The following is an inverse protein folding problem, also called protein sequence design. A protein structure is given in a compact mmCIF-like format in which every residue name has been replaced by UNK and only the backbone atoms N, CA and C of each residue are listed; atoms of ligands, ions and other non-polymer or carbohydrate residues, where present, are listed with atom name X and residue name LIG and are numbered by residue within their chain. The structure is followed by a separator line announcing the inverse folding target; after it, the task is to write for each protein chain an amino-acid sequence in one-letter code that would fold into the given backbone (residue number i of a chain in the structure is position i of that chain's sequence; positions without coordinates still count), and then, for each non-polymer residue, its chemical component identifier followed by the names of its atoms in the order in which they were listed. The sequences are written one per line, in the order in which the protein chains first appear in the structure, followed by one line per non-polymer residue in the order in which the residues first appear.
data_IF_218100012203
#
_entry.id   IF_218100012203
#
_cell.length_a   1.000
_cell.length_b   1.000
_cell.length_c   1.000
_cell.angle_alpha   90.00
_cell.angle_beta   90.00
_cell.angle_gamma   90.00
#
_symmetry.space_group_name_H-M   'P 1'
#
loop_
_entity.id
_entity.type
_entity.pdbx_description
1 polymer ?
#
# COMPACT_ATOMS: atom_id res chain seq x y z
N UNK A 1 35.87 -10.10 0.73
CA UNK A 1 37.20 -9.56 -0.68
C UNK A 1 36.40 -8.77 -1.21
N UNK A 2 37.85 -8.53 -2.45
CA UNK A 2 37.86 -8.02 -3.60
C UNK A 2 37.34 -8.83 -4.74
N UNK A 3 36.16 -8.51 -5.57
CA UNK A 3 35.63 -9.23 -6.79
C UNK A 3 36.59 -8.68 -8.00
N UNK A 4 37.01 -10.06 -8.72
CA UNK A 4 37.91 -9.73 -9.85
C UNK A 4 36.69 -9.68 -11.21
N UNK A 5 37.29 -9.21 -11.90
CA UNK A 5 36.41 -8.71 -13.26
C UNK A 5 36.29 -9.86 -14.26
N UNK A 6 34.75 -10.54 -14.54
CA UNK A 6 34.10 -11.05 -15.03
C UNK A 6 34.29 -11.58 -16.10
N UNK A 7 35.03 -12.29 -16.70
CA UNK A 7 36.31 -12.64 -17.93
C UNK A 7 37.33 -12.56 -17.95
N UNK A 8 38.16 -12.43 -16.72
CA UNK A 8 39.44 -12.34 -16.36
C UNK A 8 39.75 -13.78 -16.04
N UNK A 9 41.01 -13.90 -16.30
CA UNK A 9 41.12 -15.75 -15.99
C UNK A 9 41.96 -15.72 -14.28
N UNK A 10 41.00 -15.93 -13.50
CA UNK A 10 41.95 -16.18 -12.25
C UNK A 10 42.84 -17.07 -11.89
N UNK A 11 43.89 -16.74 -11.93
CA UNK A 11 45.23 -17.86 -12.25
C UNK A 11 45.50 -18.82 -11.34
N UNK A 12 43.89 -19.18 -10.72
CA UNK A 12 43.86 -20.14 -9.41
C UNK A 12 42.93 -20.87 -9.56
N UNK A 13 41.84 -20.81 -10.77
CA UNK A 13 40.52 -21.67 -11.30
C UNK A 13 41.20 -22.67 -12.81
N UNK A 14 40.64 -24.11 -12.78
CA UNK A 14 40.65 -24.71 -13.75
C UNK A 14 39.43 -23.52 -14.96
N UNK A 15 39.90 -23.59 -16.16
CA UNK A 15 38.76 -23.13 -17.58
C UNK A 15 37.48 -23.24 -16.99
N UNK A 16 36.76 -22.77 -16.11
CA UNK A 16 34.98 -22.88 -15.76
C UNK A 16 34.53 -21.87 -16.69
N UNK A 17 33.99 -22.85 -17.70
CA UNK A 17 33.25 -22.13 -18.77
C UNK A 17 31.91 -20.82 -18.58
N UNK A 18 32.67 -20.13 -18.57
CA UNK A 18 31.29 -19.23 -17.96
C UNK A 18 29.69 -19.32 -19.04
N UNK A 19 28.72 -19.14 -18.23
CA UNK A 19 27.27 -19.45 -19.14
C UNK A 19 27.47 -17.82 -20.20
N UNK A 20 26.74 -18.38 -21.06
CA UNK A 20 26.52 -17.04 -22.08
C UNK A 20 25.54 -15.69 -21.72
N UNK A 21 25.94 -15.56 -20.21
CA UNK A 21 25.01 -14.34 -19.77
C UNK A 21 25.19 -12.65 -20.06
N UNK A 22 24.68 -11.89 -20.83
CA UNK A 22 25.13 -10.72 -21.48
C UNK A 22 25.12 -9.81 -20.86
N UNK A 23 25.52 -10.01 -19.40
CA UNK A 23 25.18 -8.20 -18.53
C UNK A 23 26.54 -8.83 -17.41
N UNK A 24 27.26 -9.67 -17.37
CA UNK A 24 28.49 -10.09 -16.67
C UNK A 24 29.45 -8.45 -16.92
N UNK A 25 29.48 -7.70 -16.50
CA UNK A 25 29.96 -6.84 -16.49
C UNK A 25 30.55 -6.29 -15.36
N UNK A 26 32.07 -5.55 -15.42
CA UNK A 26 32.99 -5.59 -14.34
C UNK A 26 33.13 -6.10 -13.46
N UNK A 27 33.55 -5.39 -11.97
CA UNK A 27 33.93 -6.98 -10.61
C UNK A 27 32.42 -7.04 -10.19
N UNK A 28 31.08 -7.01 -10.82
CA UNK A 28 29.93 -6.45 -9.79
C UNK A 28 29.68 -7.95 -9.15
N UNK A 29 28.93 -8.04 -8.44
CA UNK A 29 28.69 -9.47 -7.81
C UNK A 29 27.26 -10.03 -8.83
N UNK A 30 27.08 -11.08 -9.20
CA UNK A 30 25.88 -11.73 -9.72
C UNK A 30 25.71 -13.01 -9.64
N UNK A 31 24.71 -13.49 -9.88
CA UNK A 31 24.21 -14.80 -9.85
C UNK A 31 24.51 -15.57 -11.20
N UNK A 32 25.29 -15.80 -11.36
CA UNK A 32 25.39 -16.52 -12.65
C UNK A 32 25.80 -18.07 -12.60
N UNK A 33 25.75 -19.34 -13.43
CA UNK A 33 25.53 -20.36 -13.37
C UNK A 33 25.21 -21.11 -14.18
N UNK A 34 26.16 -22.38 -14.43
CA UNK A 34 25.36 -23.09 -15.63
C UNK A 34 24.21 -23.65 -14.77
N UNK A 35 23.15 -24.12 -15.71
CA UNK A 35 22.19 -25.04 -15.14
C UNK A 35 22.75 -26.47 -14.71
N UNK A 36 24.05 -27.02 -15.18
CA UNK A 36 24.80 -28.09 -15.19
C UNK A 36 25.88 -28.08 -13.52
N UNK A 37 25.78 -26.83 -13.20
CA UNK A 37 26.58 -26.87 -11.91
C UNK A 37 25.57 -27.32 -10.89
N UNK A 38 26.64 -28.54 -9.99
CA UNK A 38 26.04 -28.63 -8.67
C UNK A 38 25.79 -27.87 -7.72
N UNK A 39 27.09 -26.97 -7.40
CA UNK A 39 27.18 -26.19 -6.75
C UNK A 39 26.99 -24.97 -6.77
N UNK A 40 25.56 -24.39 -6.74
CA UNK A 40 25.51 -22.99 -7.07
C UNK A 40 25.35 -22.07 -6.05
N UNK A 41 25.37 -21.00 -5.80
CA UNK A 41 25.33 -19.85 -4.65
C UNK A 41 24.07 -19.59 -4.58
N UNK A 42 23.16 -19.17 -3.17
CA UNK A 42 22.32 -19.38 -2.94
C UNK A 42 21.64 -17.98 -3.17
N UNK A 43 22.90 -17.24 -3.35
CA UNK A 43 22.44 -15.40 -3.92
C UNK A 43 23.46 -14.77 -4.58
N UNK A 44 23.55 -13.31 -4.97
CA UNK A 44 24.66 -13.06 -6.18
C UNK A 44 25.78 -13.34 -5.37
N UNK A 45 27.01 -14.02 -6.00
CA UNK A 45 28.48 -14.58 -5.95
C UNK A 45 29.15 -13.01 -6.81
N UNK A 46 30.79 -13.55 -6.36
CA UNK A 46 32.00 -13.44 -7.52
C UNK A 46 32.91 -13.91 -7.20
N UNK A 47 33.91 -14.30 -7.92
CA UNK A 47 35.55 -14.31 -8.48
C UNK A 47 36.34 -13.58 -7.03
N UNK A 48 37.16 -14.05 -6.23
CA UNK A 48 37.73 -13.15 -5.21
C UNK A 48 39.21 -13.37 -5.99
N UNK A 49 39.99 -12.05 -5.62
CA UNK A 49 41.57 -11.53 -5.91
C UNK A 49 41.68 -12.38 -4.93
N UNK A 50 41.79 -13.53 -3.67
CA UNK A 50 42.40 -13.84 -2.40
C UNK A 50 42.33 -15.51 -3.55
N UNK A 51 43.74 -15.93 -3.27
CA UNK A 51 44.27 -17.38 -3.55
C UNK A 51 43.61 -18.23 -3.26
N UNK A 52 42.84 -18.15 -1.60
CA UNK A 52 42.77 -19.06 -0.67
C UNK A 52 41.28 -19.46 -0.95
N UNK A 53 40.65 -18.35 -1.63
CA UNK A 53 39.38 -18.37 -1.89
C UNK A 53 38.93 -17.94 -3.11
N UNK A 54 38.39 -18.57 -4.12
CA UNK A 54 37.97 -18.75 -5.67
C UNK A 54 37.18 -17.74 -5.60
N UNK A 55 36.09 -18.08 -5.34
CA UNK A 55 34.62 -17.19 -5.37
C UNK A 55 33.70 -16.75 -3.56
N UNK A 56 33.20 -16.04 -3.57
CA UNK A 56 31.93 -16.15 -2.34
C UNK A 56 31.00 -15.56 -3.05
N UNK A 57 30.07 -16.10 -1.92
CA UNK A 57 28.84 -15.12 -1.99
C UNK A 57 28.91 -13.79 -1.78
N UNK A 58 28.24 -12.51 -2.32
CA UNK A 58 28.38 -11.11 -1.70
C UNK A 58 27.07 -10.69 -1.22
N UNK A 59 27.24 -10.18 0.35
CA UNK A 59 26.33 -9.51 0.69
C UNK A 59 25.77 -8.30 -0.13
N UNK A 60 24.51 -8.29 -0.63
CA UNK A 60 24.32 -6.73 -1.26
C UNK A 60 24.27 -6.00 -0.55
N UNK A 61 24.79 -4.58 -0.53
CA UNK A 61 24.93 -3.60 -0.20
C UNK A 61 23.52 -2.73 -0.53
N UNK A 62 22.53 -3.51 -0.49
CA UNK A 62 21.01 -3.23 -0.89
C UNK A 62 20.74 -2.20 0.21
N UNK A 63 20.22 -1.17 0.35
CA UNK A 63 19.21 -0.53 1.34
C UNK A 63 18.35 -1.36 1.55
N UNK A 64 17.92 -2.19 2.40
CA UNK A 64 16.29 -2.73 3.26
C UNK A 64 15.51 -2.04 3.07
N UNK A 65 14.67 -1.95 2.09
CA UNK A 65 13.35 -0.89 1.88
C UNK A 65 12.79 -1.24 2.63
N UNK A 66 11.81 -0.17 3.33
CA UNK A 66 11.05 -1.44 3.47
C UNK A 66 9.76 -1.69 2.75
N UNK A 67 8.98 -2.62 2.81
CA UNK A 67 8.15 -3.76 1.87
C UNK A 67 7.20 -2.42 1.65
N UNK A 68 6.74 -1.42 2.08
CA UNK A 68 5.57 -0.31 2.11
C UNK A 68 6.76 0.92 2.00
N UNK A 69 7.36 1.69 1.00
CA UNK A 69 7.80 3.08 0.77
C UNK A 69 6.73 4.22 1.40
N UNK A 70 5.43 3.65 1.59
CA UNK A 70 4.63 5.11 1.85
C UNK A 70 3.57 4.28 2.99
N UNK A 71 3.61 2.98 3.43
CA UNK A 71 2.95 2.63 4.04
C UNK A 71 3.17 2.30 5.26
N UNK A 72 2.44 1.85 6.22
CA UNK A 72 2.50 1.40 7.41
C UNK A 72 2.59 -0.01 7.59
N UNK A 73 3.41 -0.73 8.15
CA UNK A 73 3.32 -2.12 8.41
C UNK A 73 2.30 -2.77 10.08
N UNK A 74 1.54 -3.64 9.79
CA UNK A 74 1.15 -3.47 10.72
C UNK A 74 1.62 -5.28 11.26
N UNK A 75 1.95 -5.05 12.40
CA UNK A 75 2.69 -6.95 12.58
C UNK A 75 1.52 -7.51 13.48
N UNK A 76 0.73 -7.26 13.43
CA UNK A 76 -0.23 -8.42 14.53
C UNK A 76 -1.41 -8.62 13.25
N UNK A 77 -1.28 -9.97 12.67
CA UNK A 77 -2.40 -10.64 11.73
C UNK A 77 -3.72 -10.31 12.26
N UNK A 78 -4.26 -10.22 13.66
CA UNK A 78 -5.50 -9.87 13.60
C UNK A 78 -5.68 -8.93 13.28
N UNK A 79 -4.96 -7.95 14.05
CA UNK A 79 -4.57 -6.25 13.59
C UNK A 79 -5.63 -6.08 12.47
N UNK A 80 -4.49 -6.65 11.52
CA UNK A 80 -4.45 -6.61 9.66
C UNK A 80 -5.71 -6.94 9.20
N UNK A 81 -6.38 -8.11 9.68
CA UNK A 81 -7.20 -8.83 9.24
C UNK A 81 -8.80 -7.84 10.01
N UNK A 82 -8.82 -7.09 10.88
CA UNK A 82 -9.16 -6.35 11.42
C UNK A 82 -10.22 -5.50 10.24
N UNK A 83 -8.41 -4.32 10.18
CA UNK A 83 -8.69 -2.98 9.29
C UNK A 83 -8.89 -3.44 7.68
N UNK A 84 -8.78 -4.57 7.22
CA UNK A 84 -8.90 -4.77 5.74
C UNK A 84 -10.53 -5.01 6.03
N UNK A 85 -10.99 -5.68 7.06
CA UNK A 85 -12.79 -6.24 7.35
C UNK A 85 -13.42 -4.44 7.53
N UNK A 86 -12.86 -4.14 8.40
CA UNK A 86 -13.37 -2.72 8.44
C UNK A 86 -13.47 -1.68 7.26
N UNK A 87 -12.51 -1.50 6.38
CA UNK A 87 -12.43 -0.70 5.52
C UNK A 87 -13.15 -1.18 4.17
N UNK A 88 -13.91 -2.85 4.18
CA UNK A 88 -14.39 -3.18 2.48
C UNK A 88 -15.98 -3.09 3.88
N UNK A 89 -16.18 -2.72 4.92
CA UNK A 89 -17.60 -2.79 5.89
C UNK A 89 -18.14 -1.46 5.23
N UNK A 90 -16.87 0.04 5.84
CA UNK A 90 -17.10 0.78 4.96
C UNK A 90 -17.45 1.66 3.90
N UNK A 91 -16.75 1.02 3.32
CA UNK A 91 -17.12 0.58 1.55
C UNK A 91 -18.01 0.50 1.27
N UNK A 92 -18.81 -0.92 2.06
CA UNK A 92 -20.16 -0.94 1.38
C UNK A 92 -21.22 -0.47 2.28
N UNK A 93 -20.77 0.19 3.24
CA UNK A 93 -22.00 1.18 3.71
C UNK A 93 -22.47 2.52 3.21
N UNK A 94 -21.41 2.80 2.19
CA UNK A 94 -21.16 4.37 1.33
C UNK A 94 -21.95 3.72 0.03
N UNK A 95 -21.55 2.64 -0.31
CA UNK A 95 -21.98 2.33 -1.89
C UNK A 95 -23.71 1.82 -1.64
N UNK A 96 -24.54 1.14 -0.36
CA UNK A 96 -25.42 1.27 0.08
C UNK A 96 -26.41 2.97 0.24
N UNK A 97 -25.44 3.49 1.02
CA UNK A 97 -25.72 4.92 1.03
C UNK A 97 -26.19 5.55 -0.11
N UNK A 98 -24.91 5.93 -0.94
CA UNK A 98 -24.79 6.08 -1.96
C UNK A 98 -26.32 5.97 -3.06
N UNK A 99 -26.43 4.30 -3.09
CA UNK A 99 -27.75 3.70 -3.87
C UNK A 99 -29.51 4.41 -3.31
N UNK A 100 -29.21 4.82 -1.68
CA UNK A 100 -29.92 4.80 -1.26
C UNK A 100 -30.83 6.30 -1.91
N UNK A 101 -29.89 7.32 -1.84
CA UNK A 101 -29.84 8.55 -2.37
C UNK A 101 -30.21 8.68 -3.58
N UNK A 102 -29.83 7.84 -4.51
CA UNK A 102 -30.00 7.60 -5.85
C UNK A 102 -31.40 7.32 -6.03
N UNK A 103 -31.74 6.16 -5.11
CA UNK A 103 -33.32 5.93 -5.52
C UNK A 103 -34.31 6.90 -4.96
N UNK A 104 -33.93 7.59 -4.07
CA UNK A 104 -34.72 8.65 -3.22
C UNK A 104 -34.33 9.75 -3.71
N UNK A 105 -34.01 10.10 -4.60
CA UNK A 105 -33.21 11.83 -5.08
C UNK A 105 -34.74 12.39 -5.10
N UNK A 106 -36.20 11.50 -6.35
CA UNK A 106 -37.15 12.38 -6.05
C UNK A 106 -38.02 13.51 -4.69
N UNK A 107 -37.96 12.37 -4.05
CA UNK A 107 -38.70 12.25 -2.76
C UNK A 107 -37.98 13.16 -1.88
N UNK A 108 -36.37 13.00 -2.09
CA UNK A 108 -35.78 14.21 -1.28
C UNK A 108 -35.79 15.37 -1.93
N UNK A 109 -36.07 15.28 -3.29
CA UNK A 109 -36.22 16.94 -4.08
C UNK A 109 -37.45 17.88 -3.55
N UNK A 110 -38.74 16.65 -3.44
CA UNK A 110 -40.04 17.06 -3.14
C UNK A 110 -39.69 17.59 -1.72
N UNK A 111 -39.22 16.68 -0.49
CA UNK A 111 -38.99 17.32 1.01
C UNK A 111 -38.03 18.83 0.66
N UNK A 112 -37.17 18.76 0.08
CA UNK A 112 -36.70 20.04 -0.06
C UNK A 112 -37.19 21.49 -0.29
N UNK A 113 -37.99 20.96 -1.20
CA UNK A 113 -39.17 22.09 -2.03
C UNK A 113 -40.19 22.22 -1.11
N UNK A 114 -40.39 21.46 -0.10
CA UNK A 114 -41.64 21.78 1.03
C UNK A 114 -40.94 22.47 1.95
N UNK A 115 -39.55 21.93 2.53
CA UNK A 115 -38.92 22.78 3.71
C UNK A 115 -38.55 24.44 3.03
N UNK A 116 -38.26 24.54 1.83
CA UNK A 116 -37.82 25.96 0.99
C UNK A 116 -39.09 26.91 1.27
N UNK A 117 -40.28 26.08 1.23
CA UNK A 117 -41.81 27.00 1.14
C UNK A 117 -41.53 27.43 2.77
N UNK A 118 -41.44 26.27 3.03
CA UNK A 118 -41.85 26.53 5.28
C UNK A 118 -41.20 27.42 5.59
N UNK A 119 -39.43 27.23 4.99
CA UNK A 119 -38.32 28.72 4.89
C UNK A 119 -38.42 29.97 5.14
N UNK A 120 -39.04 30.24 3.63
CA UNK A 120 -39.77 31.11 2.87
C UNK A 120 -40.98 31.76 4.05
N UNK A 121 -42.12 31.14 4.30
CA UNK A 121 -42.89 31.50 5.17
C UNK A 121 -42.58 31.73 6.83
N UNK A 122 -41.73 31.09 7.36
CA UNK A 122 -41.34 31.97 8.61
C UNK A 122 -40.40 32.93 8.72
N UNK A 123 -39.20 33.15 7.73
CA UNK A 123 -38.52 34.58 7.24
C UNK A 123 -40.12 35.45 7.01
N UNK A 124 -41.02 35.65 6.09
CA UNK A 124 -42.01 36.70 6.16
C UNK A 124 -42.85 36.60 7.37
N UNK A 125 -42.85 36.23 8.42
CA UNK A 125 -43.54 35.95 9.73
C UNK A 125 -42.96 35.50 11.00
N UNK A 126 -41.83 35.93 11.19
CA UNK A 126 -40.76 35.67 12.28
C UNK A 126 -41.43 35.20 13.31
N UNK A 127 -42.58 36.31 13.73
CA UNK A 127 -43.25 35.59 15.16
C UNK A 127 -43.40 34.38 14.90
N UNK A 128 -44.02 33.31 14.26
CA UNK A 128 -44.33 31.85 13.94
C UNK A 128 -43.55 30.51 14.80
N UNK A 129 -42.22 31.40 14.84
CA UNK A 129 -41.20 30.23 15.43
C UNK A 129 -41.16 30.49 16.60
N UNK A 130 -41.34 31.88 17.34
CA UNK A 130 -41.78 32.10 18.62
C UNK A 130 -43.34 30.77 19.12
N UNK A 131 -43.62 30.49 18.76
CA UNK A 131 -44.72 29.28 18.98
C UNK A 131 -44.62 28.42 19.74
N UNK A 132 -43.84 27.27 19.00
CA UNK A 132 -43.32 26.33 19.74
C UNK A 132 -42.40 26.59 21.42
N UNK A 133 -41.57 27.78 21.30
CA UNK A 133 -40.95 28.05 22.14
C UNK A 133 -42.01 28.25 23.35
N UNK A 134 -43.11 29.19 23.35
CA UNK A 134 -44.01 29.52 24.42
C UNK A 134 -44.67 28.40 24.53
N UNK A 135 -45.07 27.51 23.74
CA UNK A 135 -46.12 26.39 23.93
C UNK A 135 -44.91 25.81 24.91
N UNK A 136 -43.98 25.33 24.55
CA UNK A 136 -42.88 24.41 25.50
C UNK A 136 -42.84 25.30 26.80
N UNK A 137 -42.75 25.98 27.28
CA UNK A 137 -42.50 27.47 28.08
C UNK A 137 -43.52 27.25 29.34
N UNK A 138 -45.04 27.45 28.27
CA UNK A 138 -46.08 26.86 29.37
C UNK A 138 -46.51 25.16 29.69
N UNK A 139 -46.07 24.58 28.99
CA UNK A 139 -46.31 23.08 29.17
C UNK A 139 -44.87 22.82 29.99
N UNK A 140 -43.82 23.30 30.91
CA UNK A 140 -42.92 23.58 31.58
C UNK A 140 -43.36 23.94 32.67
N UNK A 141 -44.23 24.82 32.81
CA UNK A 141 -45.47 25.56 34.23
C UNK A 141 -46.35 25.21 34.25
N UNK A 142 -47.10 24.36 33.63
CA UNK A 142 -48.03 23.44 33.74
C UNK A 142 -47.75 21.87 34.90
#
# INVERSE_FOLDING_TARGET
KKCIAWGTANTSAEPYTMPPYTNLENNYCRNAYLASDVNRAATIWCYTTDTSVLWEECLPIGVITPVCKDGYAVSNEDLRKALEICAYALWVLAGVYVILVICFVDRIRLAIAVNQVAAKFVGNTPLIVTVPIVQALIGMVW
#
